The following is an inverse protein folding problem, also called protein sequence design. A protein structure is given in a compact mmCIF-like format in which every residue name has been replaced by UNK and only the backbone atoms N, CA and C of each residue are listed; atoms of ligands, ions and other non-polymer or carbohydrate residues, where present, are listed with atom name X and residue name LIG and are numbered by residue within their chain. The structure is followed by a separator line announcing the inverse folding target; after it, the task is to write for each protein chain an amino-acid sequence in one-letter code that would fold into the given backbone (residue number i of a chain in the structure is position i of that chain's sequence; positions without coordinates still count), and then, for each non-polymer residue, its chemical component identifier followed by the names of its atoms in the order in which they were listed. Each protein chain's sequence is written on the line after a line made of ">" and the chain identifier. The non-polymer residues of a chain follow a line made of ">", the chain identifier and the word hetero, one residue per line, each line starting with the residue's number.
data_IF_697175769071
#
_entry.id   IF_697175769071
#
_cell.length_a   1.000
_cell.length_b   1.000
_cell.length_c   1.000
_cell.angle_alpha   90.00
_cell.angle_beta   90.00
_cell.angle_gamma   90.00
#
_symmetry.space_group_name_H-M   'P 1'
#
loop_
_entity.id
_entity.type
_entity.pdbx_description
1 polymer ?
#
# COMPACT_ATOMS: atom_id res chain seq x y z
N UNK A 1 7.43 24.25 45.54
CA UNK A 1 7.45 22.97 45.45
C UNK A 1 5.96 22.29 44.51
N UNK A 2 5.99 22.79 43.22
CA UNK A 2 5.10 22.49 42.24
C UNK A 2 4.96 20.68 41.64
N UNK A 3 4.76 19.72 42.32
CA UNK A 3 4.51 18.70 41.45
C UNK A 3 3.56 18.05 40.32
N UNK A 4 4.64 18.13 39.28
CA UNK A 4 4.30 17.70 37.66
C UNK A 4 3.14 16.51 37.95
N UNK A 5 1.97 16.62 37.69
CA UNK A 5 1.15 15.63 37.07
C UNK A 5 1.33 15.04 35.91
N UNK A 6 1.57 13.53 35.74
CA UNK A 6 1.29 13.26 34.56
C UNK A 6 0.07 13.05 33.76
N UNK A 7 0.34 12.94 32.45
CA UNK A 7 -0.71 12.71 31.33
C UNK A 7 -1.28 11.72 31.46
N UNK A 8 -2.29 11.31 31.92
CA UNK A 8 -3.46 9.91 31.77
C UNK A 8 -3.18 9.40 30.65
N UNK A 9 -2.71 8.85 29.45
CA UNK A 9 -3.18 8.34 28.71
C UNK A 9 -4.55 7.09 28.41
N UNK A 10 -5.16 8.05 28.36
CA UNK A 10 -6.87 7.24 28.24
C UNK A 10 -6.64 5.60 27.48
N UNK A 11 -6.58 4.38 28.08
CA UNK A 11 -6.52 3.62 27.34
C UNK A 11 -7.28 2.44 27.38
N UNK A 12 -8.39 3.52 26.12
CA UNK A 12 -9.95 2.71 25.71
C UNK A 12 -10.28 1.26 26.04
N UNK A 13 -11.00 0.94 26.79
CA UNK A 13 -11.31 -0.61 26.87
C UNK A 13 -11.13 -1.55 25.41
N UNK A 14 -10.45 -2.65 25.35
CA UNK A 14 -10.55 -3.16 23.92
C UNK A 14 -11.76 -3.73 23.46
N UNK A 15 -12.96 -3.64 24.32
CA UNK A 15 -14.28 -4.43 23.99
C UNK A 15 -15.16 -3.35 23.61
N UNK A 16 -14.64 -1.91 23.39
CA UNK A 16 -15.44 -0.61 23.12
C UNK A 16 -14.93 -0.18 21.73
N UNK A 17 -13.59 -0.65 21.21
CA UNK A 17 -13.09 -0.63 20.24
C UNK A 17 -13.10 -2.00 19.39
N UNK A 18 -13.59 -3.32 19.82
CA UNK A 18 -13.91 -4.20 18.82
C UNK A 18 -15.69 -4.00 18.76
N UNK A 19 -16.23 -3.60 19.43
CA UNK A 19 -17.73 -2.79 18.59
C UNK A 19 -17.70 -2.06 17.52
N UNK A 20 -16.47 -1.13 17.46
CA UNK A 20 -16.67 0.06 16.28
C UNK A 20 -15.91 -0.54 15.35
N UNK A 21 -14.54 -1.34 15.39
CA UNK A 21 -14.40 -2.37 14.23
C UNK A 21 -15.37 -3.65 13.36
N UNK A 22 -16.06 -3.34 14.16
CA UNK A 22 -17.42 -4.43 13.25
C UNK A 22 -18.87 -3.53 13.00
N UNK A 23 -18.38 -2.23 13.19
CA UNK A 23 -19.20 -1.28 12.45
C UNK A 23 -18.84 -0.72 11.01
N UNK A 24 -17.54 -1.03 11.09
CA UNK A 24 -17.24 -0.06 9.26
C UNK A 24 -16.31 -0.95 8.84
N UNK A 25 -17.39 -1.07 7.98
CA UNK A 25 -16.56 -1.73 6.45
C UNK A 25 -15.70 -0.57 5.26
N UNK A 26 -14.29 -0.65 6.41
CA UNK A 26 -13.54 0.52 5.32
C UNK A 26 -13.98 1.91 5.73
N UNK A 27 -13.49 2.83 6.50
CA UNK A 27 -12.40 3.50 5.38
C UNK A 27 -11.54 4.45 6.70
N UNK A 28 -10.61 5.04 5.66
CA UNK A 28 -9.57 6.01 6.70
C UNK A 28 -10.32 7.00 7.05
N UNK A 29 -11.44 7.82 6.73
CA UNK A 29 -12.55 8.60 7.74
C UNK A 29 -12.56 7.88 9.35
N UNK A 30 -12.35 6.88 9.53
CA UNK A 30 -12.65 6.05 10.77
C UNK A 30 -11.41 6.73 11.35
N UNK A 31 -10.05 6.44 11.06
CA UNK A 31 -8.94 6.87 11.70
C UNK A 31 -8.95 8.01 11.55
N UNK A 32 -9.07 9.05 10.99
CA UNK A 32 -9.29 10.35 10.75
C UNK A 32 -10.04 10.85 12.24
N UNK A 33 -11.41 10.31 12.19
CA UNK A 33 -12.49 11.03 13.16
C UNK A 33 -12.01 10.21 14.93
N UNK A 34 -10.68 9.28 14.77
CA UNK A 34 -10.19 8.92 16.01
C UNK A 34 -8.88 9.75 16.48
N UNK A 35 -8.41 10.27 15.22
CA UNK A 35 -7.27 11.59 15.56
C UNK A 35 -7.57 12.82 16.22
N UNK A 36 -9.00 13.10 15.90
CA UNK A 36 -9.96 13.99 16.22
C UNK A 36 -9.91 13.95 17.66
N UNK A 37 -10.81 12.61 18.38
CA UNK A 37 -11.21 12.35 19.50
C UNK A 37 -9.88 11.92 20.27
N UNK A 38 -9.13 11.35 20.34
CA UNK A 38 -7.56 11.10 20.63
C UNK A 38 -6.23 11.70 20.68
N UNK A 39 -6.18 12.74 19.43
CA UNK A 39 -5.21 13.69 19.69
C UNK A 39 -4.53 12.78 17.79
N UNK A 40 -3.30 13.35 17.63
CA UNK A 40 -2.93 13.20 16.28
C UNK A 40 -1.60 11.73 15.92
N UNK A 41 -1.35 11.59 17.34
CA UNK A 41 -0.81 10.03 17.67
C UNK A 41 -1.75 9.61 18.62
N UNK A 42 -1.91 8.24 18.55
CA UNK A 42 -2.77 6.92 18.82
C UNK A 42 -2.72 5.63 18.70
N UNK A 43 -3.18 5.06 19.92
CA UNK A 43 -2.87 3.86 19.59
C UNK A 43 -4.03 2.79 19.77
N UNK A 44 -4.16 1.33 18.70
CA UNK A 44 -4.96 0.52 19.35
C UNK A 44 -4.37 -0.59 19.05
N UNK A 45 -5.32 -2.01 19.43
CA UNK A 45 -4.82 -3.44 19.15
C UNK A 45 -6.27 -4.18 18.51
N UNK A 46 -5.56 -4.59 17.33
CA UNK A 46 -6.64 -5.20 16.53
C UNK A 46 -6.12 -7.03 17.01
N UNK A 47 -6.83 -7.43 17.79
CA UNK A 47 -6.26 -8.77 18.39
C UNK A 47 -5.24 -8.27 19.60
N UNK A 48 -4.54 -9.42 19.21
CA UNK A 48 -2.88 -8.90 19.91
C UNK A 48 -2.06 -8.22 19.17
N UNK A 49 -2.46 -7.87 18.24
CA UNK A 49 -1.66 -6.59 17.47
C UNK A 49 -1.93 -4.78 17.92
N UNK A 50 -0.58 -4.71 18.63
CA UNK A 50 -0.86 -2.90 18.61
C UNK A 50 -0.50 -2.50 17.60
N UNK A 51 -1.37 -1.81 16.65
CA UNK A 51 -1.26 -0.78 16.24
C UNK A 51 -0.95 0.77 16.21
N UNK A 52 0.40 1.35 15.80
CA UNK A 52 0.32 2.91 15.91
C UNK A 52 -0.32 3.69 14.78
N UNK A 53 -1.28 4.85 14.90
CA UNK A 53 -1.34 5.54 13.86
C UNK A 53 -0.68 6.95 13.90
N UNK A 54 0.17 7.45 13.11
CA UNK A 54 0.58 8.57 12.78
C UNK A 54 -0.17 9.54 11.94
N UNK A 55 -0.86 10.72 12.35
CA UNK A 55 -2.16 11.68 11.82
C UNK A 55 -1.78 12.96 11.66
N UNK A 56 -0.15 13.19 12.24
CA UNK A 56 0.18 14.50 12.11
C UNK A 56 1.56 14.66 11.03
N UNK A 57 2.03 15.42 10.30
CA UNK A 57 2.42 15.56 9.46
C UNK A 57 4.42 15.35 10.33
N UNK A 58 3.99 16.24 10.81
CA UNK A 58 5.67 15.82 11.74
C UNK A 58 6.12 14.36 12.05
N UNK A 59 5.58 14.10 13.30
CA UNK A 59 5.33 12.60 13.47
C UNK A 59 5.37 11.94 11.79
N UNK A 60 4.82 11.79 10.84
CA UNK A 60 4.84 11.09 9.52
C UNK A 60 6.46 11.55 9.12
N UNK A 61 6.82 12.43 9.08
CA UNK A 61 7.92 12.99 8.55
C UNK A 61 8.56 12.50 9.05
N UNK A 62 9.18 12.70 10.69
CA UNK A 62 10.39 12.02 11.54
C UNK A 62 10.26 10.64 11.42
N UNK A 63 8.99 9.51 11.57
CA UNK A 63 9.10 8.26 11.41
C UNK A 63 9.72 7.84 9.98
N UNK A 64 9.05 8.53 9.29
CA UNK A 64 8.82 7.82 7.58
C UNK A 64 10.40 8.37 6.84
N UNK A 65 10.85 9.21 7.42
CA UNK A 65 12.45 9.76 6.32
C UNK A 65 13.23 9.88 7.11
N UNK A 66 13.33 10.59 8.88
CA UNK A 66 14.61 10.75 9.25
C UNK A 66 15.09 9.59 9.86
N UNK A 67 13.69 8.73 10.17
CA UNK A 67 14.13 7.48 11.32
C UNK A 67 13.76 6.28 10.05
N UNK A 68 13.61 6.14 8.82
CA UNK A 68 13.04 5.66 7.74
C UNK A 68 13.78 4.14 8.26
N UNK A 69 14.97 3.71 8.16
CA UNK A 69 15.50 2.66 8.25
C UNK A 69 14.61 1.93 9.34
N UNK A 70 14.58 2.48 10.77
CA UNK A 70 13.54 1.83 11.97
C UNK A 70 12.09 1.78 11.06
N UNK A 71 11.50 2.42 10.55
CA UNK A 71 10.33 2.33 10.18
C UNK A 71 9.90 1.57 8.95
N UNK A 72 11.04 0.95 8.17
CA UNK A 72 11.10 0.89 6.90
C UNK A 72 10.14 -0.78 6.91
N UNK A 73 9.95 -1.87 7.65
CA UNK A 73 9.65 -3.17 8.85
C UNK A 73 8.32 -3.25 7.26
N UNK A 74 7.99 -4.12 6.86
CA UNK A 74 6.63 -4.87 6.21
C UNK A 74 5.76 -5.64 7.47
N UNK A 75 4.64 -5.37 7.67
CA UNK A 75 3.48 -5.79 8.60
C UNK A 75 3.17 -7.33 8.00
N UNK A 76 3.53 -7.67 8.99
CA UNK A 76 2.97 -9.40 8.87
C UNK A 76 1.27 -9.43 8.85
N UNK A 77 0.35 -9.37 7.77
CA UNK A 77 -0.39 -10.03 7.48
C UNK A 77 -0.77 -11.00 7.17
N UNK A 78 -1.39 -11.97 8.67
CA UNK A 78 -0.96 -13.81 8.63
C UNK A 78 -2.01 -14.53 7.51
N UNK A 79 -2.94 -14.22 6.60
CA UNK A 79 -3.88 -15.18 5.47
C UNK A 79 -2.51 -15.25 4.67
N UNK A 80 -1.50 -14.67 3.90
CA UNK A 80 -1.00 -15.04 2.86
C UNK A 80 0.15 -15.63 2.81
N UNK A 81 0.55 -15.31 4.14
CA UNK A 81 1.45 -15.99 4.24
C UNK A 81 1.80 -17.49 4.42
N UNK A 82 1.21 -18.09 5.27
CA UNK A 82 0.90 -19.29 5.61
C UNK A 82 -0.04 -20.08 4.25
N UNK A 83 -1.42 -19.58 2.91
CA UNK A 83 -1.72 -20.49 2.01
C UNK A 83 -0.85 -20.44 0.93
N UNK A 84 -0.50 -19.10 0.70
CA UNK A 84 0.07 -18.75 -0.88
C UNK A 84 1.35 -18.99 -1.09
N UNK A 85 2.41 -18.73 0.24
CA UNK A 85 3.62 -18.72 -0.11
C UNK A 85 4.34 -19.76 0.90
N UNK A 86 3.87 -20.53 1.21
CA UNK A 86 4.35 -21.93 2.28
C UNK A 86 4.91 -21.13 3.36
N UNK A 87 4.43 -20.56 4.07
CA UNK A 87 5.34 -19.80 5.24
C UNK A 87 5.95 -19.09 4.85
N UNK A 88 6.80 -18.89 3.40
CA UNK A 88 7.94 -18.15 3.57
C UNK A 88 7.44 -16.86 2.75
N UNK A 89 8.62 -15.53 3.29
CA UNK A 89 8.43 -14.27 2.55
C UNK A 89 9.16 -14.17 1.63
N UNK A 90 8.49 -13.89 0.89
CA UNK A 90 8.91 -13.93 -1.02
C UNK A 90 8.80 -12.65 -1.81
N UNK A 91 9.25 -12.46 -2.79
CA UNK A 91 9.08 -11.08 -3.68
C UNK A 91 9.36 -9.87 -2.75
N UNK A 92 9.00 -8.92 -3.95
CA UNK A 92 8.98 -7.44 -3.28
C UNK A 92 8.46 -6.75 -2.44
N UNK A 93 7.12 -7.40 -2.09
CA UNK A 93 6.55 -6.39 -1.33
C UNK A 93 6.27 -7.07 0.12
N UNK A 94 6.65 -8.03 -0.05
CA UNK A 94 6.66 -8.74 1.28
C UNK A 94 7.84 -9.32 2.47
N UNK A 95 9.30 -8.85 1.95
CA UNK A 95 10.14 -9.23 2.14
C UNK A 95 10.42 -8.19 3.09
N UNK A 96 11.57 -7.99 3.91
CA UNK A 96 12.03 -7.12 4.39
C UNK A 96 13.84 -7.46 4.48
N UNK A 97 14.21 -6.30 5.18
CA UNK A 97 15.67 -6.25 5.77
C UNK A 97 16.50 -6.78 4.04
N UNK A 98 17.68 -7.23 4.47
CA UNK A 98 18.74 -7.13 2.67
C UNK A 98 18.43 -7.94 1.79
N UNK A 99 17.54 -9.11 2.29
CA UNK A 99 16.94 -9.54 0.56
C UNK A 99 16.01 -8.44 0.06
N UNK A 100 15.46 -7.70 0.83
CA UNK A 100 14.39 -6.21 0.10
C UNK A 100 15.56 -5.29 -0.49
N UNK A 101 16.68 -4.48 0.40
CA UNK A 101 17.70 -3.90 -0.18
C UNK A 101 17.77 -4.31 -1.68
N UNK A 102 18.84 -5.65 -1.85
CA UNK A 102 19.14 -6.66 -3.11
C UNK A 102 17.76 -6.35 -3.93
N UNK A 103 16.62 -6.87 -3.46
CA UNK A 103 15.62 -6.54 -4.57
C UNK A 103 15.36 -5.54 -5.35
N UNK A 104 15.21 -4.39 -4.36
CA UNK A 104 15.15 -2.79 -4.86
C UNK A 104 16.05 -2.54 -5.53
N UNK A 105 17.14 -2.79 -5.09
CA UNK A 105 18.41 -2.18 -5.84
C UNK A 105 18.72 -2.79 -7.18
N UNK A 106 18.43 -4.23 -7.16
CA UNK A 106 18.08 -4.73 -9.02
C UNK A 106 17.09 -4.24 -9.41
N UNK A 107 16.02 -4.16 -9.28
CA UNK A 107 14.90 -3.74 -9.54
C UNK A 107 14.83 -2.18 -10.10
N UNK A 108 15.40 -1.47 -9.60
CA UNK A 108 15.50 -0.02 -9.61
C UNK A 108 16.54 0.31 -10.85
N UNK A 109 17.39 -0.60 -10.76
CA UNK A 109 18.70 -0.65 -11.95
C UNK A 109 18.10 -1.42 -13.36
N UNK A 110 17.11 -2.37 -13.19
CA UNK A 110 16.55 -2.83 -14.72
C UNK A 110 15.22 -1.58 -15.37
N UNK A 111 14.58 -1.05 -14.31
CA UNK A 111 13.70 -0.52 -14.71
C UNK A 111 14.33 0.57 -15.33
N UNK A 112 15.12 1.07 -15.36
CA UNK A 112 16.32 2.06 -15.94
C UNK A 112 16.74 1.66 -16.85
N UNK A 113 17.43 0.31 -17.21
CA UNK A 113 17.82 -0.04 -18.26
C UNK A 113 16.58 -0.35 -19.46
N UNK A 114 15.71 -0.58 -18.55
CA UNK A 114 14.68 -1.28 -19.26
C UNK A 114 13.53 0.47 -19.62
N UNK A 115 14.31 1.69 -19.83
CA UNK A 115 13.35 2.51 -20.35
C UNK A 115 13.36 4.05 -19.31
N UNK A 116 12.88 3.32 -18.15
CA UNK A 116 12.35 4.04 -17.06
C UNK A 116 13.47 5.28 -16.94
N UNK A 117 12.95 6.46 -17.54
CA UNK A 117 12.85 7.78 -17.37
C UNK A 117 13.87 8.04 -18.40
N UNK A 118 13.76 7.42 -19.74
CA UNK A 118 14.20 7.51 -20.95
C UNK A 118 13.03 8.02 -21.78
N UNK A 119 13.43 8.27 -23.24
CA UNK A 119 12.78 8.69 -24.09
C UNK A 119 11.51 7.42 -24.47
N UNK A 120 12.30 6.36 -23.88
CA UNK A 120 11.51 4.94 -24.88
C UNK A 120 10.38 4.83 -23.94
N UNK A 121 10.36 5.31 -23.07
CA UNK A 121 9.24 5.23 -22.08
C UNK A 121 8.17 5.72 -22.42
N UNK A 122 8.58 6.95 -22.92
CA UNK A 122 7.14 8.24 -23.33
C UNK A 122 6.93 8.27 -24.34
N UNK A 123 7.67 7.08 -25.55
CA UNK A 123 7.24 7.00 -26.80
C UNK A 123 6.24 5.65 -26.29
N UNK A 124 6.48 4.83 -25.70
CA UNK A 124 5.59 3.65 -25.26
C UNK A 124 4.16 4.08 -24.57
N UNK A 125 4.39 5.15 -23.87
CA UNK A 125 3.12 5.99 -23.32
C UNK A 125 2.52 6.89 -24.54
N UNK A 126 2.91 7.58 -24.98
CA UNK A 126 2.65 7.85 -26.60
C UNK A 126 1.26 7.12 -27.38
N UNK A 127 2.81 5.96 -27.50
CA UNK A 127 1.78 4.81 -28.44
C UNK A 127 0.34 3.86 -27.43
N UNK A 128 0.73 3.76 -26.21
CA UNK A 128 -0.77 3.74 -25.76
C UNK A 128 -2.00 4.33 -25.58
N UNK A 129 -1.82 5.74 -25.80
CA UNK A 129 -2.33 6.71 -25.70
C UNK A 129 -3.14 7.17 -26.76
N UNK A 130 -2.31 6.56 -28.18
CA UNK A 130 -3.01 6.84 -29.39
C UNK A 130 -4.00 5.65 -29.79
N UNK A 131 -4.04 4.21 -29.09
CA UNK A 131 -4.47 3.28 -29.16
C UNK A 131 -5.54 3.88 -28.44
N UNK A 132 -5.59 4.01 -27.22
CA UNK A 132 -6.83 4.30 -26.18
C UNK A 132 -7.99 5.25 -26.74
N UNK A 133 -7.30 6.37 -27.58
CA UNK A 133 -8.25 7.13 -27.99
C UNK A 133 -8.49 6.66 -29.39
N UNK A 134 -7.76 5.97 -30.06
CA UNK A 134 -9.01 5.06 -31.10
C UNK A 134 -9.85 3.99 -30.81
N UNK A 135 -9.30 3.49 -29.83
CA UNK A 135 -10.64 2.66 -29.02
C UNK A 135 -12.30 3.19 -28.36
N UNK A 136 -11.64 4.44 -27.73
CA UNK A 136 -12.59 5.29 -27.39
C UNK A 136 -13.25 6.25 -28.51
N UNK A 137 -12.97 5.96 -29.46
CA UNK A 137 -13.56 6.93 -30.53
C UNK A 137 -14.60 5.94 -31.37
N UNK A 138 -14.12 4.89 -31.44
CA UNK A 138 -14.49 3.92 -31.69
C UNK A 138 -15.78 3.14 -31.61
N UNK A 139 -15.82 3.24 -30.02
CA UNK A 139 -16.34 2.99 -28.93
C UNK A 139 -17.42 4.01 -28.31
N UNK A 140 -17.32 5.18 -28.82
CA UNK A 140 -18.42 6.35 -28.98
C UNK A 140 -19.87 6.28 -29.44
N UNK A 141 -19.36 5.42 -30.55
CA UNK A 141 -20.45 4.51 -31.53
C UNK A 141 -20.96 3.68 -31.02
N UNK A 142 -20.96 2.86 -30.11
CA UNK A 142 -21.47 1.56 -29.09
C UNK A 142 -22.15 2.83 -27.60
N UNK A 143 -23.39 1.88 -27.24
CA UNK A 143 -24.48 2.20 -26.30
C UNK A 143 -23.42 2.49 -24.98
N UNK A 144 -22.74 1.78 -25.13
CA UNK A 144 -21.62 2.47 -23.46
C UNK A 144 -20.34 1.42 -23.23
N UNK A 145 -19.57 2.06 -22.91
CA UNK A 145 -17.67 1.71 -22.42
C UNK A 145 -17.53 2.64 -21.08
N UNK A 146 -16.84 1.16 -20.88
CA UNK A 146 -16.23 1.01 -19.52
C UNK A 146 -14.78 1.41 -19.66
N UNK A 147 -14.35 2.81 -19.22
CA UNK A 147 -13.81 3.65 -19.71
C UNK A 147 -12.29 2.85 -18.87
N UNK A 148 -12.70 3.17 -17.62
CA UNK A 148 -11.68 2.20 -16.36
C UNK A 148 -11.25 1.13 -16.79
N UNK A 149 -11.57 0.20 -17.15
CA UNK A 149 -11.15 -1.26 -18.34
C UNK A 149 -10.21 -0.61 -19.42
N UNK A 150 -10.41 -0.03 -20.09
CA UNK A 150 -9.82 0.80 -21.70
C UNK A 150 -8.31 1.44 -20.60
N UNK A 151 -8.29 2.26 -19.90
CA UNK A 151 -7.11 3.08 -19.39
C UNK A 151 -6.38 1.65 -18.23
N UNK A 152 -6.92 0.84 -18.06
CA UNK A 152 -6.02 -0.22 -17.08
C UNK A 152 -5.51 -1.16 -18.30
N UNK A 153 -6.31 -1.38 -19.10
CA UNK A 153 -5.30 -2.48 -20.38
C UNK A 153 -4.34 -1.25 -20.96
N UNK A 154 -4.72 0.27 -21.06
CA UNK A 154 -3.69 1.01 -22.06
C UNK A 154 -2.57 0.85 -20.86
N UNK A 155 -2.85 1.03 -19.64
CA UNK A 155 -1.58 1.25 -18.64
C UNK A 155 -0.95 0.16 -18.72
N UNK A 156 -1.84 -1.18 -18.20
CA UNK A 156 -1.51 -2.57 -18.15
C UNK A 156 -0.37 -2.61 -19.22
N UNK A 157 -0.70 -2.55 -20.70
CA UNK A 157 0.83 -2.59 -22.02
C UNK A 157 1.85 -2.15 -21.44
N UNK A 158 1.62 -0.50 -21.53
CA UNK A 158 2.89 0.45 -21.16
C UNK A 158 3.80 -0.71 -20.23
N UNK A 159 3.37 -0.90 -19.10
CA UNK A 159 4.18 -2.26 -18.13
C UNK A 159 4.77 -3.07 -19.02
N UNK A 160 3.57 -3.87 -19.81
CA UNK A 160 3.96 -5.30 -20.28
C UNK A 160 5.16 -4.93 -21.12
N UNK A 161 5.15 -4.17 -21.81
CA UNK A 161 6.35 -3.82 -22.97
C UNK A 161 7.44 -3.57 -22.01
N UNK A 162 7.16 -2.86 -21.51
CA UNK A 162 8.32 -2.94 -20.39
C UNK A 162 9.25 -4.16 -19.65
N UNK A 163 8.22 -4.69 -19.17
CA UNK A 163 8.62 -6.27 -18.59
C UNK A 163 9.01 -7.26 -18.99
N UNK A 164 8.29 -7.45 -20.84
CA UNK A 164 8.16 -8.73 -21.58
C UNK A 164 8.70 -7.89 -23.13
N UNK A 165 8.82 -7.05 -23.14
CA UNK A 165 9.20 -6.82 -24.68
C UNK A 165 7.53 -6.63 -25.79
N UNK A 166 6.97 -6.90 -25.26
CA UNK A 166 5.51 -6.97 -26.24
C UNK A 166 4.25 -6.51 -24.85
N UNK A 167 3.11 -5.87 -26.21
CA UNK A 167 1.86 -5.54 -26.24
C UNK A 167 0.98 -6.79 -25.93
N UNK A 168 -0.20 -7.01 -25.18
CA UNK A 168 -1.48 -8.15 -25.05
C UNK A 168 -2.80 -7.14 -25.57
N UNK A 169 -3.14 -7.16 -26.62
CA UNK A 169 -4.69 -7.33 -26.89
C UNK A 169 -5.61 -8.07 -26.63
N UNK A 170 -5.22 -9.58 -26.66
CA UNK A 170 -6.25 -10.59 -26.19
C UNK A 170 -6.87 -10.29 -24.74
N UNK A 171 -8.31 -10.24 -25.17
CA UNK A 171 -8.62 -10.66 -23.80
C UNK A 171 -8.99 -11.46 -22.87
N UNK A 172 -8.16 -12.67 -23.07
CA UNK A 172 -8.02 -13.62 -22.02
C UNK A 172 -6.93 -12.72 -21.56
N UNK A 173 -5.88 -12.31 -21.34
CA UNK A 173 -5.06 -12.03 -20.58
C UNK A 173 -5.39 -11.13 -19.67
N UNK A 174 -6.23 -10.32 -20.10
CA UNK A 174 -6.85 -8.94 -19.40
C UNK A 174 -8.15 -9.63 -18.69
N UNK A 175 -8.73 -10.78 -18.59
CA UNK A 175 -9.78 -11.32 -17.58
C UNK A 175 -8.88 -12.40 -16.97
N UNK A 176 -7.81 -13.02 -16.96
CA UNK A 176 -6.85 -13.47 -15.86
C UNK A 176 -6.48 -12.05 -15.33
N UNK A 177 -5.78 -11.09 -15.55
CA UNK A 177 -5.07 -9.69 -15.16
C UNK A 177 -6.07 -9.57 -13.86
N UNK A 178 -7.49 -9.41 -14.37
CA UNK A 178 -8.50 -8.86 -14.11
C UNK A 178 -9.18 -9.72 -12.23
N UNK A 179 -8.86 -11.48 -12.73
CA UNK A 179 -8.99 -12.77 -11.63
C UNK A 179 -8.17 -12.67 -10.84
N UNK A 180 -6.97 -12.50 -11.37
CA UNK A 180 -5.96 -12.30 -10.18
C UNK A 180 -5.84 -11.11 -9.09
N UNK A 181 -5.76 -9.78 -10.07
CA UNK A 181 -6.42 -8.62 -9.24
C UNK A 181 -7.36 -8.60 -8.23
N UNK A 182 -8.33 -9.15 -8.59
CA UNK A 182 -9.64 -9.24 -7.65
C UNK A 182 -9.41 -10.21 -6.05
N UNK A 183 -8.67 -11.33 -6.54
CA UNK A 183 -8.23 -12.50 -5.56
C UNK A 183 -7.59 -11.80 -4.59
N UNK A 184 -6.17 -10.94 -5.79
CA UNK A 184 -5.40 -9.72 -4.51
C UNK A 184 -5.83 -8.78 -3.68
N UNK A 185 -6.78 -8.22 -4.35
CA UNK A 185 -7.62 -7.16 -3.41
C UNK A 185 -8.40 -8.15 -1.83
N UNK A 186 -8.95 -9.15 -2.37
CA UNK A 186 -10.09 -9.99 -1.72
C UNK A 186 -8.66 -10.63 -0.16
N UNK A 187 -7.81 -10.57 -0.64
CA UNK A 187 -6.57 -11.08 0.52
C UNK A 187 -6.18 -10.07 1.32
N UNK A 188 -6.84 -9.24 1.24
CA UNK A 188 -5.99 -7.95 1.95
C UNK A 188 -4.17 -7.92 2.13
N UNK A 189 -3.73 -8.44 0.90
CA UNK A 189 -2.53 -7.76 0.30
C UNK A 189 -2.40 -6.24 0.00
N UNK A 190 -3.59 -5.77 -0.61
CA UNK A 190 -4.24 -4.52 -0.75
C UNK A 190 -5.21 -4.47 -0.04
N UNK A 191 -4.88 -4.24 1.48
CA UNK A 191 -5.39 -3.82 2.61
C UNK A 191 -5.61 -2.10 1.64
N UNK A 192 -7.24 -1.34 2.31
CA UNK A 192 -6.86 -0.01 1.77
C UNK A 192 -6.05 0.91 2.83
N UNK A 193 -5.35 0.60 2.74
CA UNK A 193 -4.24 0.68 3.67
C UNK A 193 -2.83 1.38 3.02
N UNK A 194 -2.91 2.74 3.02
CA UNK A 194 -2.08 3.92 2.95
C UNK A 194 -1.97 4.15 3.75
N UNK A 195 -1.78 3.61 5.05
CA UNK A 195 -1.50 3.40 6.52
C UNK A 195 -0.26 2.33 6.40
N UNK A 196 0.85 3.03 6.66
CA UNK A 196 2.05 2.25 7.25
C UNK A 196 1.80 1.80 8.80
N UNK A 197 1.32 0.64 9.00
CA UNK A 197 1.32 -0.15 10.42
C UNK A 197 2.72 -0.06 10.74
N UNK A 198 3.11 0.95 11.52
CA UNK A 198 4.58 0.67 12.17
C UNK A 198 4.35 0.01 13.68
N UNK A 199 5.38 -0.96 13.07
CA UNK A 199 5.72 -2.17 14.55
C UNK A 199 7.07 -1.39 14.67
N UNK A 200 6.75 -0.80 16.06
CA UNK A 200 7.80 -0.68 16.74
C UNK A 200 8.98 -2.15 16.88
N UNK A 201 10.27 -1.70 16.84
CA UNK A 201 11.10 -2.62 17.12
C UNK A 201 10.66 -3.19 18.44
N UNK A 202 10.67 -4.41 18.81
CA UNK A 202 10.07 -4.83 20.56
C UNK A 202 11.14 -4.37 21.72
N UNK A 203 12.23 -3.61 21.49
CA UNK A 203 13.11 -2.95 22.02
C UNK A 203 13.44 -1.36 22.18
N UNK A 204 12.11 -0.91 21.44
CA UNK A 204 11.84 0.78 21.32
C UNK A 204 11.19 0.88 22.40
N UNK A 205 11.82 1.69 22.98
CA UNK A 205 10.77 2.10 24.34
C UNK A 205 10.55 3.44 23.78
N UNK A 206 8.95 3.31 23.36
CA UNK A 206 8.09 4.93 22.59
C UNK A 206 8.41 5.94 23.91
N UNK A 207 9.20 5.81 25.01
CA UNK A 207 9.39 7.09 26.13
C UNK A 207 10.06 7.68 25.48
N UNK A 208 10.71 7.47 24.43
CA UNK A 208 11.91 8.17 23.53
C UNK A 208 11.26 9.28 22.97
N UNK A 209 10.09 9.43 22.54
CA UNK A 209 9.02 10.11 21.48
C UNK A 209 9.52 11.64 22.69
N UNK A 210 10.56 12.29 23.09
CA UNK A 210 10.44 13.45 23.50
C UNK A 210 9.58 14.10 22.71
N UNK A 211 8.19 14.69 22.84
CA UNK A 211 7.36 15.78 22.55
C UNK A 211 7.39 16.83 23.36
#
# INVERSE_FOLDING_TARGET
>A
MRRSEQGSSRTTSPFALKRLMQQSSDDITTLVKWAKIYGPLYKFYIGRKLILVLADYDAIEQSLIKQGEVFSGRPIFNALYTQKFHGKRTGFLLTDGECWREQRRFALSTMRDCGMGKSSLQQSVAEAAEVLLKELEVASFRKSVDILDSFNKAVGNVICSMAFGRTFEGEEFWRQLKLINFRVSESGIWPPFNYMVVQSPGNCKIDNFVI
#
